data_IF_291948452740
#
_entry.id   IF_291948452740
#
_cell.length_a   1.000
_cell.length_b   1.000
_cell.length_c   1.000
_cell.angle_alpha   90.00
_cell.angle_beta   90.00
_cell.angle_gamma   90.00
#
_symmetry.space_group_name_H-M   'P 1'
#
loop_
_entity.id
_entity.type
_entity.pdbx_description
1 polymer ?
#
# COMPACT_ATOMS: atom_id res chain seq x y z
N UNK A 1 -1.72 -2.26 -1.58
CA UNK A 1 -0.38 -1.50 -2.81
C UNK A 1 -0.56 -1.00 -3.93
N UNK A 2 -0.71 -0.20 -4.36
CA UNK A 2 -1.46 0.23 -5.46
C UNK A 2 -0.33 -0.07 -6.60
N UNK A 3 0.98 0.73 -6.40
CA UNK A 3 2.05 0.59 -7.09
C UNK A 3 2.99 -0.17 -6.38
N UNK A 4 3.77 -1.01 -6.75
CA UNK A 4 5.22 -1.39 -6.41
C UNK A 4 6.33 -0.20 -7.63
N UNK A 5 7.09 -0.44 -7.16
CA UNK A 5 8.40 0.42 -7.70
C UNK A 5 9.80 -0.17 -8.21
N UNK A 6 10.25 -0.46 -9.03
CA UNK A 6 12.04 -1.34 -9.10
C UNK A 6 13.08 0.05 -9.41
N UNK A 7 12.38 1.15 -8.92
CA UNK A 7 13.78 2.23 -9.46
C UNK A 7 14.51 2.30 -8.21
N UNK A 8 14.54 1.94 -7.02
CA UNK A 8 15.47 1.72 -5.90
C UNK A 8 15.71 0.48 -5.48
N UNK A 9 14.83 0.12 -5.80
CA UNK A 9 15.46 -1.73 -5.56
C UNK A 9 14.71 -2.38 -6.36
N UNK A 10 15.57 -2.56 -8.23
CA UNK A 10 15.30 -3.36 -8.80
C UNK A 10 14.78 -4.63 -8.65
N UNK A 11 15.31 -5.42 -7.56
CA UNK A 11 15.33 -7.08 -7.08
C UNK A 11 13.82 -7.22 -6.10
N UNK A 12 12.98 -5.82 -6.09
CA UNK A 12 11.75 -6.26 -6.07
C UNK A 12 10.47 -6.86 -6.42
N UNK A 13 9.76 -7.90 -5.62
CA UNK A 13 8.86 -8.99 -6.12
C UNK A 13 8.23 -8.96 -5.43
N UNK A 14 6.56 -9.80 -6.00
CA UNK A 14 5.47 -9.75 -5.18
C UNK A 14 5.92 -10.90 -4.07
N UNK A 15 7.10 -11.52 -3.87
CA UNK A 15 6.88 -12.24 -2.64
C UNK A 15 7.47 -11.64 -1.43
N UNK A 16 8.37 -10.64 -2.07
CA UNK A 16 9.03 -9.81 -0.98
C UNK A 16 8.20 -8.85 -0.26
N UNK A 17 6.76 -8.91 -0.50
CA UNK A 17 6.45 -7.86 0.13
C UNK A 17 5.98 -8.61 1.36
N UNK A 18 5.79 -9.72 1.77
CA UNK A 18 5.38 -10.32 2.86
C UNK A 18 6.62 -9.80 4.25
N UNK A 19 8.05 -9.44 3.59
CA UNK A 19 8.96 -9.12 4.63
C UNK A 19 9.44 -7.42 3.91
N UNK A 20 7.93 -6.82 3.09
CA UNK A 20 8.62 -5.49 2.46
C UNK A 20 8.84 -4.70 4.33
N UNK A 21 7.85 -5.37 4.98
CA UNK A 21 7.36 -4.22 6.38
C UNK A 21 8.77 -3.72 7.29
N UNK A 22 9.81 -4.92 6.90
CA UNK A 22 11.52 -4.79 7.68
C UNK A 22 12.18 -3.88 6.89
N UNK A 23 12.28 -3.40 5.91
CA UNK A 23 12.45 -2.58 5.14
C UNK A 23 12.41 -1.70 4.71
N UNK A 24 11.20 -1.07 4.96
CA UNK A 24 10.73 0.05 4.72
C UNK A 24 10.72 1.15 6.68
N UNK A 25 9.85 2.54 6.26
CA UNK A 25 10.45 3.23 7.91
C UNK A 25 9.38 4.25 7.45
N UNK A 26 8.29 3.66 8.01
CA UNK A 26 7.01 3.96 8.45
C UNK A 26 7.15 5.32 9.73
N UNK A 27 5.81 6.15 9.26
CA UNK A 27 6.20 7.32 10.28
C UNK A 27 5.75 7.02 11.65
N UNK A 28 5.94 7.85 12.49
CA UNK A 28 5.69 7.14 13.87
C UNK A 28 4.28 6.55 14.15
N UNK A 29 3.56 5.82 14.64
CA UNK A 29 2.47 5.23 14.79
C UNK A 29 1.39 4.11 13.24
N UNK A 30 2.52 4.27 12.03
CA UNK A 30 2.08 3.33 11.27
C UNK A 30 2.79 1.96 11.32
N UNK A 31 2.44 1.21 10.84
CA UNK A 31 2.52 -0.43 10.48
C UNK A 31 2.13 -1.08 9.71
N UNK A 32 2.90 -1.36 8.90
CA UNK A 32 3.03 -2.58 7.25
C UNK A 32 2.46 -3.93 8.25
N UNK A 33 1.20 -4.07 6.62
CA UNK A 33 0.93 -5.35 6.86
C UNK A 33 0.52 -6.00 5.38
N UNK A 34 0.55 -7.36 5.19
CA UNK A 34 0.34 -7.56 3.94
C UNK A 34 -1.33 -8.74 4.15
N UNK A 35 -2.12 -8.82 3.71
CA UNK A 35 -3.19 -9.60 4.11
C UNK A 35 -3.68 -10.67 2.34
N UNK A 36 -4.44 -11.54 2.42
CA UNK A 36 -4.81 -12.24 1.42
C UNK A 36 -6.42 -11.44 2.01
N UNK A 37 -7.12 -11.46 0.58
CA UNK A 37 -8.69 -11.22 0.63
C UNK A 37 -9.28 -12.07 0.28
N UNK A 38 -10.24 -12.14 0.79
CA UNK A 38 -11.41 -13.43 0.47
C UNK A 38 -12.49 -12.67 -0.47
N UNK A 39 -12.24 -11.37 -0.61
CA UNK A 39 -12.97 -11.16 -1.91
C UNK A 39 -12.50 -9.59 -2.40
N UNK A 40 -12.67 -9.25 -3.88
CA UNK A 40 -12.26 -8.09 -4.27
C UNK A 40 -11.84 -6.87 -3.82
N UNK A 41 -10.48 -6.32 -4.03
CA UNK A 41 -10.25 -5.19 -3.77
C UNK A 41 -11.13 -4.23 -4.30
N UNK A 42 -11.64 -3.45 -3.95
CA UNK A 42 -12.41 -2.04 -4.84
C UNK A 42 -11.99 -0.72 -4.18
N UNK A 43 -11.42 0.11 -4.85
CA UNK A 43 -10.67 1.32 -4.80
C UNK A 43 -11.42 2.53 -5.72
N UNK A 44 -12.16 3.67 -5.18
CA UNK A 44 -12.35 4.49 -5.81
C UNK A 44 -12.21 6.03 -5.64
N UNK A 45 -12.64 6.54 -6.10
CA UNK A 45 -12.19 8.58 -5.58
C UNK A 45 -13.30 9.12 -5.98
N UNK A 46 -14.47 8.67 -4.31
CA UNK A 46 -15.88 9.25 -3.97
C UNK A 46 -15.85 10.65 -4.10
N UNK A 47 -15.27 11.06 -3.79
CA UNK A 47 -15.11 13.07 -3.20
C UNK A 47 -13.92 13.37 -4.54
N UNK A 48 -13.70 13.03 -5.60
CA UNK A 48 -12.52 13.23 -7.00
C UNK A 48 -11.32 13.62 -6.43
N UNK A 49 -10.75 13.21 -5.29
CA UNK A 49 -9.70 13.36 -5.17
C UNK A 49 -9.33 11.03 -4.04
N UNK A 50 -7.78 11.20 -3.81
CA UNK A 50 -7.56 10.08 -3.11
C UNK A 50 -6.25 10.59 -2.30
N UNK A 51 -6.15 10.00 -1.04
CA UNK A 51 -5.09 10.39 -0.29
C UNK A 51 -4.03 9.03 -0.78
N UNK A 52 -2.61 9.35 -0.86
CA UNK A 52 -1.80 8.50 -1.16
C UNK A 52 -0.30 9.28 -0.08
N UNK A 53 0.09 7.58 -0.14
CA UNK A 53 1.41 8.32 0.77
C UNK A 53 2.39 7.01 -0.19
N UNK A 54 3.52 7.42 -0.40
CA UNK A 54 4.75 6.85 -0.90
C UNK A 54 5.82 6.55 0.18
N UNK A 55 6.40 5.17 0.06
CA UNK A 55 7.38 5.08 0.80
C UNK A 55 9.00 4.81 0.10
N UNK A 56 9.89 5.10 0.78
CA UNK A 56 11.71 4.95 0.25
C UNK A 56 11.59 4.67 -0.45
N UNK A 57 11.36 3.67 -1.13
CA UNK A 57 11.58 2.73 -2.88
C UNK A 57 10.69 2.87 -3.74
N UNK A 58 9.90 4.22 -3.24
CA UNK A 58 8.57 4.17 -4.57
C UNK A 58 7.41 3.81 -4.56
N UNK A 59 6.99 2.98 -3.95
CA UNK A 59 5.72 2.50 -3.53
C UNK A 59 4.63 3.11 -3.13
N UNK A 60 3.69 3.26 -3.72
CA UNK A 60 2.53 3.84 -3.71
C UNK A 60 1.15 2.92 -3.38
N UNK A 61 0.56 3.74 -1.96
CA UNK A 61 -0.33 3.14 -0.72
C UNK A 61 -1.82 4.05 -0.77
N UNK A 62 -2.79 3.72 -1.34
CA UNK A 62 -4.15 4.36 -1.38
C UNK A 62 -4.96 3.93 0.10
N UNK A 63 -4.87 5.25 1.04
CA UNK A 63 -5.85 4.96 2.35
C UNK A 63 -7.21 4.93 1.90
N UNK A 64 -7.41 3.84 3.12
CA UNK A 64 -9.20 3.51 2.78
C UNK A 64 -9.60 4.45 3.93
N UNK A 65 -10.21 5.38 3.19
CA UNK A 65 -11.20 6.76 4.51
C UNK A 65 -12.39 7.10 3.12
N UNK A 66 -12.90 7.39 4.05
CA UNK A 66 -14.82 8.19 3.10
C UNK A 66 -15.05 7.64 1.89
N UNK A 67 -14.90 5.99 1.98
CA UNK A 67 -15.51 4.86 1.22
C UNK A 67 -14.80 4.89 -0.22
N UNK A 68 -13.77 5.45 -0.14
CA UNK A 68 -12.76 5.16 -1.13
C UNK A 68 -12.27 3.50 -1.56
N UNK A 69 -12.64 3.10 -0.09
CA UNK A 69 -12.28 1.13 -0.28
C UNK A 69 -13.51 0.51 0.10
N UNK A 70 -12.76 -0.48 -0.13
CA UNK A 70 -14.17 -2.11 0.48
C UNK A 70 -13.22 -2.83 1.74
N UNK A 71 -11.66 -2.56 2.01
CA UNK A 71 -11.01 -3.14 2.76
C UNK A 71 -11.25 -2.56 4.47
N UNK A 72 -11.20 -3.68 5.29
CA UNK A 72 -11.40 -3.18 6.53
C UNK A 72 -10.66 -3.98 7.51
N UNK A 73 -9.66 -3.23 8.05
CA UNK A 73 -8.24 -4.02 8.09
C UNK A 73 -8.52 -5.13 9.37
#
# INVERSE_FOLDING_TARGET
>A
MQAFSKIVDPGMSYDSLKTLGDRIKPAPGWKYRVAILDKDLAISTPQGYNWIVQDEFGNTYDACKEGACNFQP
#
